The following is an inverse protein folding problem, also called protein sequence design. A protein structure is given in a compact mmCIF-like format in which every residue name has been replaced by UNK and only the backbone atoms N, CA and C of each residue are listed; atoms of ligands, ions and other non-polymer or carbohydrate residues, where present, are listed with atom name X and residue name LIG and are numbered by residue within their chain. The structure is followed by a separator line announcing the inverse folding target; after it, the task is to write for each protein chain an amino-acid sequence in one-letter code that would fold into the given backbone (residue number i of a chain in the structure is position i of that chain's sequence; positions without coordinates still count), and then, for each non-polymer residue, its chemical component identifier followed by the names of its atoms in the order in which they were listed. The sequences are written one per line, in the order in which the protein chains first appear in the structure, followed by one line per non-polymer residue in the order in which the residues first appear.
data_IF_015694896152
#
_entry.id   IF_015694896152
#
_cell.length_a   1.000
_cell.length_b   1.000
_cell.length_c   1.000
_cell.angle_alpha   90.00
_cell.angle_beta   90.00
_cell.angle_gamma   90.00
#
_symmetry.space_group_name_H-M   'P 1'
#
loop_
_entity.id
_entity.type
_entity.pdbx_description
1 polymer ?
#
# COMPACT_ATOMS: atom_id res chain seq x y z
N UNK A 1 15.89 -36.79 -26.54
CA UNK A 1 16.19 -36.03 -25.54
C UNK A 1 16.54 -34.74 -25.23
N UNK A 2 15.68 -33.56 -24.50
CA UNK A 2 15.51 -32.32 -24.98
C UNK A 2 16.43 -31.85 -23.79
N UNK A 3 17.46 -30.92 -24.21
CA UNK A 3 18.82 -30.12 -22.99
C UNK A 3 17.79 -29.14 -22.70
N UNK A 4 17.13 -29.13 -21.58
CA UNK A 4 16.90 -28.56 -21.03
C UNK A 4 17.62 -27.72 -19.96
N UNK A 5 18.70 -26.59 -21.09
CA UNK A 5 19.95 -25.81 -20.44
C UNK A 5 18.83 -24.77 -19.21
N UNK A 6 19.23 -24.97 -17.84
CA UNK A 6 18.60 -24.12 -17.33
C UNK A 6 19.52 -22.36 -17.44
N UNK A 7 18.48 -21.95 -18.22
CA UNK A 7 18.19 -20.21 -18.31
C UNK A 7 16.85 -19.63 -17.43
N UNK A 8 17.68 -20.00 -16.13
CA UNK A 8 16.92 -19.50 -14.78
C UNK A 8 17.34 -17.97 -14.93
N UNK A 9 16.55 -17.26 -15.62
CA UNK A 9 16.55 -15.48 -15.91
C UNK A 9 17.35 -15.06 -14.44
N UNK A 10 18.54 -14.81 -14.38
CA UNK A 10 18.50 -14.08 -12.48
C UNK A 10 17.99 -12.45 -13.11
N UNK A 11 16.27 -12.82 -12.13
CA UNK A 11 15.66 -11.60 -11.72
C UNK A 11 16.80 -10.76 -11.27
N UNK A 12 16.49 -9.40 -11.13
CA UNK A 12 17.81 -8.78 -10.60
C UNK A 12 16.50 -7.62 -9.92
N UNK A 13 16.52 -8.00 -8.54
CA UNK A 13 15.68 -7.06 -8.04
C UNK A 13 16.33 -5.62 -7.43
N UNK A 14 15.56 -4.60 -7.35
CA UNK A 14 16.56 -3.14 -6.91
C UNK A 14 14.97 -2.52 -5.99
N UNK A 15 15.55 -1.57 -4.65
CA UNK A 15 14.78 -0.84 -4.45
C UNK A 15 14.76 0.49 -4.59
N UNK A 16 13.20 0.64 -5.13
CA UNK A 16 12.93 2.38 -4.98
C UNK A 16 13.49 3.24 -4.30
N UNK A 17 14.65 4.39 -4.59
CA UNK A 17 14.79 5.52 -3.68
C UNK A 17 13.78 6.17 -3.36
N UNK A 18 12.41 6.35 -4.08
CA UNK A 18 11.30 7.42 -3.44
C UNK A 18 10.63 6.11 -2.72
N UNK A 19 10.29 5.18 -2.69
CA UNK A 19 9.05 4.85 -1.93
C UNK A 19 9.68 3.43 -1.22
N UNK A 20 11.39 2.98 -1.56
CA UNK A 20 12.08 2.15 -0.70
C UNK A 20 10.79 0.37 -1.47
N UNK A 21 10.25 0.63 -2.49
CA UNK A 21 9.45 -0.49 -2.83
C UNK A 21 10.48 -1.56 -3.75
N UNK A 22 10.49 -2.93 -3.40
CA UNK A 22 11.39 -3.86 -4.40
C UNK A 22 11.10 -3.94 -5.27
N UNK A 23 11.44 -3.77 -6.47
CA UNK A 23 10.78 -4.41 -7.88
C UNK A 23 11.89 -4.90 -8.48
N UNK A 24 11.54 -5.71 -9.49
CA UNK A 24 12.19 -6.57 -10.56
C UNK A 24 12.18 -5.34 -12.01
N UNK A 25 13.79 -5.49 -12.18
CA UNK A 25 14.20 -4.83 -13.11
C UNK A 25 14.98 -5.96 -13.85
N UNK A 26 14.82 -5.53 -15.37
CA UNK A 26 15.46 -6.14 -16.35
C UNK A 26 16.67 -5.93 -16.51
N UNK A 27 18.16 -6.63 -16.79
CA UNK A 27 18.93 -5.77 -17.26
C UNK A 27 19.10 -4.60 -18.90
N UNK A 28 18.22 -4.36 -19.42
CA UNK A 28 18.04 -3.42 -20.32
C UNK A 28 17.48 -2.30 -19.83
N UNK A 29 16.24 -2.53 -18.86
CA UNK A 29 15.48 -1.62 -17.81
C UNK A 29 16.89 -1.01 -17.00
N UNK A 30 17.29 -1.51 -15.99
CA UNK A 30 18.93 -1.30 -15.55
C UNK A 30 19.59 -0.41 -16.29
N UNK A 31 20.37 -0.61 -17.57
CA UNK A 31 20.99 0.16 -18.33
C UNK A 31 20.31 1.29 -18.55
N UNK A 32 19.59 1.39 -18.82
CA UNK A 32 18.23 2.49 -19.36
C UNK A 32 18.30 3.44 -18.27
N UNK A 33 18.22 3.38 -16.96
CA UNK A 33 18.35 4.02 -15.67
C UNK A 33 19.76 4.58 -15.31
N UNK A 34 20.69 4.11 -15.52
CA UNK A 34 22.30 4.24 -14.91
C UNK A 34 22.04 5.41 -16.16
N UNK A 35 21.53 5.67 -17.38
CA UNK A 35 21.86 6.67 -18.09
C UNK A 35 20.79 7.78 -17.99
N UNK A 36 19.86 7.57 -17.45
CA UNK A 36 19.34 8.76 -17.48
C UNK A 36 19.64 9.55 -16.24
N UNK A 37 19.96 9.49 -15.37
CA UNK A 37 20.36 10.04 -13.83
C UNK A 37 19.45 10.16 -13.14
N UNK A 38 18.39 9.38 -13.58
CA UNK A 38 17.01 9.28 -12.43
C UNK A 38 17.55 8.08 -11.71
N UNK A 39 17.72 8.44 -10.61
CA UNK A 39 17.68 7.42 -9.44
C UNK A 39 16.88 6.23 -9.02
N UNK A 40 17.49 5.36 -8.94
CA UNK A 40 17.00 3.89 -8.96
C UNK A 40 15.86 3.93 -9.03
N UNK A 41 14.74 4.03 -9.92
CA UNK A 41 12.88 4.37 -9.35
C UNK A 41 12.15 3.43 -9.92
N UNK A 42 11.05 2.89 -8.99
CA UNK A 42 10.30 1.98 -9.72
C UNK A 42 9.09 2.21 -10.65
N UNK A 43 9.05 1.98 -11.21
CA UNK A 43 7.94 2.39 -12.38
C UNK A 43 6.40 2.67 -11.98
N UNK A 44 6.08 2.80 -10.89
CA UNK A 44 5.18 3.50 -10.19
C UNK A 44 5.55 4.70 -9.89
N UNK A 45 6.87 4.90 -9.51
CA UNK A 45 7.06 6.48 -9.05
C UNK A 45 7.68 6.92 -10.58
N UNK A 46 8.23 6.80 -10.93
CA UNK A 46 8.75 7.40 -12.44
C UNK A 46 7.18 7.55 -13.06
N UNK A 47 6.43 6.67 -13.90
CA UNK A 47 5.12 7.33 -14.33
C UNK A 47 4.16 8.52 -13.58
N UNK A 48 3.94 8.60 -11.94
CA UNK A 48 3.65 9.62 -11.37
C UNK A 48 4.28 10.64 -11.11
N UNK A 49 5.82 10.61 -11.34
CA UNK A 49 6.44 11.58 -11.21
C UNK A 49 6.86 12.30 -10.31
N UNK A 50 7.13 11.39 -9.29
CA UNK A 50 7.39 11.78 -7.87
C UNK A 50 8.77 12.38 -7.54
N UNK A 51 8.91 13.29 -6.60
CA UNK A 51 9.76 13.87 -6.26
C UNK A 51 10.42 13.10 -4.58
N UNK A 52 11.53 13.52 -4.32
CA UNK A 52 11.27 12.80 -3.01
C UNK A 52 10.67 12.70 -1.74
N UNK A 53 9.49 14.23 -1.71
CA UNK A 53 8.50 14.11 -0.47
C UNK A 53 7.44 13.66 -0.89
N UNK A 54 7.49 12.27 -0.96
CA UNK A 54 6.13 11.13 -0.99
C UNK A 54 5.45 10.70 0.89
N UNK A 55 4.84 11.06 1.04
CA UNK A 55 4.54 10.10 2.38
C UNK A 55 3.39 8.53 1.98
N UNK A 56 3.87 7.64 2.37
CA UNK A 56 3.35 6.29 1.92
C UNK A 56 2.49 5.74 2.88
N UNK A 57 1.41 5.17 2.71
CA UNK A 57 0.42 4.88 4.03
C UNK A 57 0.12 3.75 3.30
N UNK A 58 -0.41 2.64 4.04
CA UNK A 58 -0.63 1.62 3.32
C UNK A 58 -2.28 0.79 5.02
N UNK A 59 -2.70 0.67 4.57
CA UNK A 59 -4.13 -0.37 5.47
C UNK A 59 -4.38 -2.03 4.79
N UNK A 60 -3.48 -1.99 4.45
CA UNK A 60 -4.01 -3.99 3.74
C UNK A 60 -4.32 -4.71 4.68
N UNK A 61 -3.85 -4.56 5.70
CA UNK A 61 -4.11 -5.10 6.46
C UNK A 61 -5.50 -5.39 7.01
N UNK A 62 -6.34 -4.05 6.89
CA UNK A 62 -7.96 -3.97 7.26
C UNK A 62 -8.60 -5.29 6.10
N UNK A 63 -8.73 -5.12 5.00
CA UNK A 63 -9.22 -6.28 4.14
C UNK A 63 -8.73 -7.60 4.13
N UNK A 64 -7.41 -7.94 4.61
CA UNK A 64 -6.96 -9.10 5.12
C UNK A 64 -7.95 -9.36 6.28
N UNK A 65 -7.65 -9.18 7.57
CA UNK A 65 -8.47 -9.29 8.70
C UNK A 65 -9.71 -9.41 7.83
N UNK A 66 -10.47 -8.37 7.80
CA UNK A 66 -11.81 -8.61 7.37
C UNK A 66 -12.31 -9.78 6.76
N UNK A 67 -11.51 -10.38 5.77
CA UNK A 67 -11.83 -11.77 4.71
C UNK A 67 -11.24 -12.59 5.88
N UNK A 68 -10.33 -12.92 6.68
CA UNK A 68 -9.99 -13.84 7.82
C UNK A 68 -11.39 -13.61 8.91
N UNK A 69 -11.90 -12.80 9.74
CA UNK A 69 -13.18 -13.31 9.63
C UNK A 69 -14.66 -13.89 9.27
N UNK A 70 -14.64 -12.96 8.06
CA UNK A 70 -15.81 -13.50 7.29
C UNK A 70 -16.35 -14.25 6.41
N UNK A 71 -14.66 -14.99 5.87
CA UNK A 71 -14.57 -15.84 4.35
C UNK A 71 -15.79 -16.95 4.49
N UNK A 72 -15.88 -17.20 5.54
CA UNK A 72 -16.94 -18.50 5.35
C UNK A 72 -18.25 -17.60 4.65
N UNK A 73 -18.60 -16.76 4.94
CA UNK A 73 -19.59 -16.33 4.16
C UNK A 73 -19.20 -15.73 2.62
N UNK A 74 -19.69 -16.36 1.58
CA UNK A 74 -20.16 -16.59 0.13
C UNK A 74 -20.36 -15.38 -0.52
N UNK A 75 -21.16 -14.62 0.02
CA UNK A 75 -20.99 -13.13 -0.59
C UNK A 75 -19.89 -12.25 -0.14
N UNK A 76 -19.49 -12.17 0.90
CA UNK A 76 -18.31 -11.60 1.50
C UNK A 76 -17.20 -11.32 0.49
N UNK A 77 -16.51 -12.01 0.04
CA UNK A 77 -15.72 -11.61 -1.06
C UNK A 77 -16.36 -10.35 -2.20
N UNK A 78 -17.64 -10.16 -2.48
CA UNK A 78 -18.15 -9.79 -3.40
C UNK A 78 -18.35 -8.43 -2.93
N UNK A 79 -18.64 -8.12 -0.99
CA UNK A 79 -18.45 -7.03 -0.48
C UNK A 79 -17.25 -6.47 -0.06
N UNK A 80 -16.21 -7.31 0.18
CA UNK A 80 -15.12 -7.28 0.70
C UNK A 80 -14.48 -6.04 -0.87
N UNK A 81 -14.50 -6.60 -2.36
CA UNK A 81 -13.83 -6.31 -3.18
C UNK A 81 -15.09 -4.60 -3.46
N UNK A 82 -16.22 -4.43 -3.09
CA UNK A 82 -17.01 -3.46 -2.86
C UNK A 82 -15.74 -2.57 -1.91
N UNK A 83 -16.05 -2.82 -0.56
CA UNK A 83 -14.59 -1.81 0.00
C UNK A 83 -13.58 -1.76 0.03
N UNK A 84 -13.30 -2.09 -0.67
CA UNK A 84 -11.94 -2.13 -1.74
C UNK A 84 -11.97 -1.21 -2.98
N UNK A 85 -12.95 -1.00 -3.57
CA UNK A 85 -13.58 -0.66 -4.58
C UNK A 85 -13.81 0.95 -3.98
N UNK A 86 -14.08 1.01 -2.87
CA UNK A 86 -14.86 2.88 -2.35
C UNK A 86 -13.74 2.88 -1.69
N UNK A 87 -12.85 2.28 -0.90
CA UNK A 87 -11.68 2.88 -0.58
C UNK A 87 -10.95 3.63 -1.51
N UNK A 88 -10.22 2.98 -2.96
CA UNK A 88 -9.63 3.56 -4.11
C UNK A 88 -10.37 4.78 -4.56
N UNK A 89 -11.58 4.52 -4.88
CA UNK A 89 -12.72 5.91 -5.30
C UNK A 89 -12.35 6.91 -4.35
N UNK A 90 -12.51 6.83 -3.08
CA UNK A 90 -12.64 8.05 -2.06
C UNK A 90 -11.34 8.63 -1.99
N UNK A 91 -9.98 7.99 -1.88
CA UNK A 91 -9.10 8.65 -1.94
C UNK A 91 -8.51 9.28 -3.56
N UNK A 92 -8.73 8.78 -4.70
CA UNK A 92 -8.65 9.00 -5.67
C UNK A 92 -9.35 10.71 -6.21
N UNK A 93 -10.57 10.81 -5.51
CA UNK A 93 -11.58 12.01 -5.56
C UNK A 93 -10.21 13.60 -4.42
N UNK A 94 -8.71 13.23 -4.21
CA UNK A 94 -8.00 14.01 -4.08
C UNK A 94 -6.70 14.10 -5.04
N UNK A 95 -6.58 14.73 -5.82
CA UNK A 95 -5.36 14.71 -6.45
C UNK A 95 -3.92 14.56 -6.40
N UNK A 96 -3.65 14.88 -4.92
CA UNK A 96 -2.33 14.33 -4.58
C UNK A 96 -2.06 12.88 -4.10
N UNK A 97 -3.58 12.29 -4.01
CA UNK A 97 -3.41 10.79 -3.99
C UNK A 97 -3.15 9.88 -4.95
N UNK A 98 -2.67 8.86 -4.82
CA UNK A 98 -2.36 8.03 -5.85
C UNK A 98 -2.09 6.68 -5.16
N UNK A 99 -3.10 5.14 -5.94
CA UNK A 99 -2.94 3.85 -5.43
C UNK A 99 -2.08 2.90 -6.39
N UNK A 100 -1.06 2.29 -5.56
CA UNK A 100 -0.76 1.09 -6.42
C UNK A 100 -1.44 -0.14 -6.30
N UNK A 101 -2.29 -0.43 -7.08
CA UNK A 101 -2.80 -1.31 -6.80
C UNK A 101 -2.08 -3.08 -6.52
N UNK A 102 -1.19 -3.20 -7.08
CA UNK A 102 0.20 -4.44 -6.58
C UNK A 102 0.45 -4.57 -5.03
N UNK A 103 0.70 -3.27 -4.67
CA UNK A 103 1.31 -3.37 -3.68
C UNK A 103 0.18 -2.68 -2.02
N UNK A 104 -1.10 -2.47 -2.83
CA UNK A 104 -2.18 -1.64 -2.20
C UNK A 104 -1.78 -0.25 -1.16
N UNK A 105 -0.90 0.12 -1.61
CA UNK A 105 -0.09 1.35 -1.12
C UNK A 105 -0.93 2.53 -1.82
N UNK A 106 -0.87 3.19 -0.85
CA UNK A 106 -1.18 4.99 -1.09
C UNK A 106 0.10 5.24 -1.13
N UNK A 107 0.22 6.85 -2.03
CA UNK A 107 1.19 7.87 -2.11
C UNK A 107 0.38 9.18 -1.78
N UNK A 108 0.95 9.64 -1.33
CA UNK A 108 0.76 10.91 -1.12
C UNK A 108 1.56 11.95 -1.84
N UNK A 109 1.59 12.67 -2.43
CA UNK A 109 2.81 13.73 -3.27
C UNK A 109 2.36 15.55 -2.45
N UNK A 110 3.47 15.32 -1.30
CA UNK A 110 3.45 16.36 -0.30
C UNK A 110 4.23 17.57 -1.34
N UNK A 111 4.64 16.97 -2.45
CA UNK A 111 5.55 18.52 -3.53
C UNK A 111 4.25 19.63 -3.78
N UNK A 112 2.92 18.66 -4.07
CA UNK A 112 2.08 19.57 -4.44
C UNK A 112 1.43 20.66 -3.33
N UNK A 113 2.15 21.77 -3.42
CA UNK A 113 1.72 23.02 -2.37
C UNK A 113 -0.09 23.26 -2.60
N UNK A 114 -0.59 23.00 -3.26
CA UNK A 114 -1.94 23.27 -3.92
C UNK A 114 -3.37 22.61 -2.81
N UNK A 115 -2.74 21.85 -1.92
CA UNK A 115 -3.28 21.05 -0.63
C UNK A 115 -3.59 21.42 0.38
N UNK A 116 -4.12 21.97 1.34
CA UNK A 116 -4.26 21.42 3.22
C UNK A 116 -3.86 20.79 3.46
N UNK A 117 -2.86 20.60 4.53
CA UNK A 117 -2.78 19.33 5.35
C UNK A 117 -4.18 18.66 6.22
N UNK A 118 -5.53 19.40 6.05
CA UNK A 118 -6.41 19.49 6.70
C UNK A 118 -7.53 18.58 5.57
N UNK A 119 -7.44 18.43 4.30
CA UNK A 119 -8.15 17.94 3.16
C UNK A 119 -7.06 16.98 3.40
N UNK A 120 -5.69 16.78 3.39
CA UNK A 120 -5.27 15.03 2.97
C UNK A 120 -5.35 14.02 4.20
N UNK A 121 -6.05 15.04 5.74
CA UNK A 121 -6.64 14.47 6.90
C UNK A 121 -7.84 14.05 6.30
N UNK A 122 -8.85 14.78 5.75
CA UNK A 122 -9.95 14.47 5.34
C UNK A 122 -10.09 13.11 4.46
N UNK A 123 -8.90 12.95 3.24
CA UNK A 123 -9.38 12.28 2.45
C UNK A 123 -9.17 10.47 3.11
N UNK A 124 -8.08 10.84 4.14
CA UNK A 124 -7.14 9.58 4.55
C UNK A 124 -8.19 8.97 5.53
N UNK A 125 -9.38 10.10 6.50
CA UNK A 125 -10.11 9.63 6.80
C UNK A 125 -11.70 9.28 6.64
N UNK A 126 -11.91 9.51 5.00
CA UNK A 126 -12.97 8.96 3.94
C UNK A 126 -12.24 7.51 3.83
N UNK A 127 -11.23 7.64 3.23
CA UNK A 127 -10.09 5.95 2.87
C UNK A 127 -10.62 5.08 3.75
N UNK A 128 -10.50 5.28 5.22
CA UNK A 128 -10.51 4.48 6.05
C UNK A 128 -12.02 4.07 6.58
N UNK A 129 -12.44 5.23 6.50
CA UNK A 129 -14.69 4.35 7.08
C UNK A 129 -15.08 3.67 5.91
N UNK A 130 -14.35 3.70 4.52
CA UNK A 130 -14.58 2.72 3.52
C UNK A 130 -14.69 1.44 4.21
N UNK A 131 -13.90 0.85 5.09
CA UNK A 131 -14.19 -0.51 6.04
C UNK A 131 -14.65 -0.82 6.90
N UNK A 132 -15.86 -0.10 6.76
CA UNK A 132 -16.69 0.16 8.19
C UNK A 132 -16.00 -0.16 9.69
N UNK A 133 -15.02 0.55 9.87
CA UNK A 133 -14.20 -0.28 10.83
C UNK A 133 -14.46 -0.46 12.22
N UNK A 134 -15.49 0.31 12.47
CA UNK A 134 -16.20 1.08 13.89
C UNK A 134 -17.29 -0.46 14.19
N UNK A 135 -17.85 -0.30 13.10
CA UNK A 135 -19.11 -1.18 13.63
C UNK A 135 -18.37 -2.89 13.28
N UNK A 136 -17.46 -2.98 12.46
CA UNK A 136 -17.04 -4.42 12.12
C UNK A 136 -15.68 -4.73 13.29
N UNK A 137 -15.30 -3.70 13.95
CA UNK A 137 -14.33 -3.81 14.88
C UNK A 137 -14.49 -2.87 16.57
N UNK A 138 -15.40 -3.35 16.77
CA UNK A 138 -15.41 -2.41 18.20
C UNK A 138 -14.15 -2.27 19.16
N UNK A 139 -13.65 -2.80 19.11
CA UNK A 139 -12.43 -2.62 20.18
C UNK A 139 -11.12 -1.79 19.19
N UNK A 140 -11.33 -1.27 18.19
CA UNK A 140 -10.14 -0.55 17.86
C UNK A 140 -10.33 1.09 17.97
N UNK A 141 -8.96 1.40 18.16
CA UNK A 141 -9.40 2.93 18.64
C UNK A 141 -9.00 3.85 17.58
N UNK A 142 -10.10 3.88 17.27
CA UNK A 142 -10.12 5.09 16.07
C UNK A 142 -9.54 6.18 16.50
N UNK A 143 -9.81 6.80 17.43
CA UNK A 143 -8.23 8.15 18.05
C UNK A 143 -6.80 7.98 17.38
N UNK A 144 -6.70 6.34 18.44
CA UNK A 144 -5.42 6.18 18.17
C UNK A 144 -4.95 5.99 16.40
N UNK A 145 -5.75 5.33 16.14
CA UNK A 145 -5.20 4.88 14.74
C UNK A 145 -5.00 6.03 13.63
N UNK A 146 -5.69 6.90 13.84
CA UNK A 146 -5.50 8.67 13.16
C UNK A 146 -4.88 9.34 14.07
N UNK A 147 -4.76 9.30 15.17
CA UNK A 147 -3.40 9.90 15.41
C UNK A 147 -1.83 9.23 15.30
N UNK A 148 -1.77 8.36 14.90
CA UNK A 148 -0.52 7.21 14.67
C UNK A 148 -0.39 7.81 13.20
N UNK A 149 -1.44 7.89 12.10
CA UNK A 149 -1.39 8.38 11.01
C UNK A 149 -1.24 9.43 10.50
N UNK A 150 -1.64 11.05 11.65
CA UNK A 150 -1.77 12.16 11.44
C UNK A 150 0.09 12.36 11.68
N UNK A 151 0.58 11.66 12.89
CA UNK A 151 1.79 11.95 13.61
C UNK A 151 2.98 11.54 12.40
N UNK A 152 2.59 10.32 11.67
CA UNK A 152 3.83 10.31 10.39
C UNK A 152 3.74 11.10 9.44
N UNK A 153 2.69 11.37 8.89
CA UNK A 153 2.12 12.56 7.99
C UNK A 153 2.98 13.77 8.68
N UNK A 154 2.68 14.38 9.66
CA UNK A 154 3.79 15.68 9.75
C UNK A 154 5.52 15.11 9.92
N UNK A 155 5.62 14.32 10.39
CA UNK A 155 7.29 13.57 10.73
C UNK A 155 8.01 13.47 9.00
N UNK A 156 6.58 13.28 8.11
CA UNK A 156 7.27 12.72 6.59
C UNK A 156 7.47 11.33 6.86
N UNK A 157 7.13 10.67 7.49
CA UNK A 157 7.74 9.14 7.79
C UNK A 157 6.31 8.40 7.03
N UNK A 158 6.50 7.71 6.56
CA UNK A 158 5.84 6.06 5.80
C UNK A 158 5.02 5.47 7.23
N UNK A 159 3.61 5.44 6.83
CA UNK A 159 2.68 4.78 7.75
C UNK A 159 2.34 3.66 7.42
N UNK A 160 2.59 2.62 8.17
CA UNK A 160 2.05 0.95 7.50
C UNK A 160 1.03 0.60 8.78
N UNK A 161 -0.44 0.42 8.46
CA UNK A 161 -0.92 0.08 9.61
C UNK A 161 -0.65 -1.10 10.31
N UNK A 162 -0.26 -1.44 11.75
CA UNK A 162 0.07 -3.10 12.08
C UNK A 162 -1.03 -3.61 13.09
N UNK A 163 -1.99 -4.30 12.76
CA UNK A 163 -3.35 -4.22 13.60
C UNK A 163 -2.75 -4.94 14.72
N UNK A 164 -1.26 -5.58 14.97
CA UNK A 164 -1.49 -6.26 16.24
C UNK A 164 -1.18 -5.37 17.57
N UNK A 165 -0.69 -3.80 16.68
CA UNK A 165 -0.32 -2.78 17.67
C UNK A 165 -1.22 -2.19 18.33
N UNK A 166 -2.42 -2.53 17.59
CA UNK A 166 -3.57 -1.85 18.27
C UNK A 166 -4.67 -3.19 18.83
N UNK A 167 -4.12 -4.06 19.36
CA UNK A 167 -4.75 -5.29 20.17
C UNK A 167 -5.72 -6.03 19.40
N UNK A 168 -5.58 -5.99 18.60
CA UNK A 168 -6.44 -7.11 17.45
C UNK A 168 -5.05 -8.06 16.96
N UNK A 169 -5.10 -9.34 18.11
CA UNK A 169 -4.44 -10.42 17.51
C UNK A 169 -4.66 -10.82 16.34
N UNK A 170 -4.18 -10.15 15.23
CA UNK A 170 -4.03 -11.36 14.33
C UNK A 170 -3.47 -12.18 14.38
N UNK A 171 -4.59 -13.66 14.72
CA UNK A 171 -4.05 -15.42 14.42
C UNK A 171 -3.96 -15.16 13.02
N UNK A 172 -3.00 -14.49 12.38
CA UNK A 172 -1.98 -14.82 11.65
C UNK A 172 -0.92 -15.38 12.00
N UNK A 173 -1.70 -17.25 11.59
CA UNK A 173 -0.67 -18.43 11.65
C UNK A 173 0.38 -17.98 10.55
N UNK A 174 1.83 -18.51 11.18
CA UNK A 174 3.12 -18.29 10.59
C UNK A 174 2.70 -18.80 9.29
N UNK A 175 1.65 -19.63 8.42
CA UNK A 175 1.49 -19.91 7.53
C UNK A 175 0.31 -19.10 6.39
N UNK A 176 -0.17 -18.15 6.94
CA UNK A 176 -0.56 -17.35 6.00
C UNK A 176 0.18 -16.21 5.41
N UNK A 177 1.49 -16.08 6.16
CA UNK A 177 2.38 -14.63 5.38
C UNK A 177 3.23 -16.15 3.99
N UNK A 178 3.06 -17.23 3.97
CA UNK A 178 3.81 -18.20 3.30
C UNK A 178 2.54 -18.11 2.03
N UNK A 179 1.45 -17.71 2.18
CA UNK A 179 0.40 -18.68 1.04
C UNK A 179 0.09 -16.79 0.15
N UNK A 180 0.79 -15.85 0.94
CA UNK A 180 0.59 -14.24 0.10
C UNK A 180 1.96 -14.00 -0.80
N UNK A 181 3.05 -15.33 -0.77
CA UNK A 181 4.46 -15.05 -1.41
C UNK A 181 4.31 -15.50 -2.56
N UNK A 182 3.24 -15.93 -3.17
CA UNK A 182 2.77 -17.04 -4.22
C UNK A 182 1.70 -16.15 -5.45
N UNK A 183 1.78 -14.91 -5.67
CA UNK A 183 0.60 -14.32 -6.40
C UNK A 183 1.51 -13.33 -6.85
#
# INVERSE_FOLDING_TARGET
MSNYKNNLSENIYERCCICNKLYEISLKSRKLNKKLKNNETCGFCFRNNFSKKVFIFNVKSLPAFLYVQNHKNKDFLKELNQYVSCHIKSGLKNPVFFYDVETMNWFVDLSKKKISKKEIKKTIVEILFCFNLWDTIPSLNQKRILKSIFQSIVAGNSFFLNLDEFGLKTSFSKNFVKNFKMC
#
